data_IF_703748845345
#
_entry.id   IF_703748845345
#
_cell.length_a   1.000
_cell.length_b   1.000
_cell.length_c   1.000
_cell.angle_alpha   90.00
_cell.angle_beta   90.00
_cell.angle_gamma   90.00
#
_symmetry.space_group_name_H-M   'P 1'
#
loop_
_entity.id
_entity.type
_entity.pdbx_description
1 polymer ?
#
# COMPACT_ATOMS: atom_id res chain seq x y z
N UNK A 1 24.56 -0.44 2.93
CA UNK A 1 23.65 -0.50 2.19
C UNK A 1 23.92 -0.53 0.58
N UNK A 2 23.23 -1.31 0.17
CA UNK A 2 23.01 -2.01 -1.68
C UNK A 2 21.73 -1.47 -2.71
N UNK A 3 22.16 -1.10 -3.48
CA UNK A 3 21.40 -0.42 -4.28
C UNK A 3 20.39 -1.55 -5.39
N UNK A 4 19.39 -1.70 -5.43
CA UNK A 4 18.83 -3.11 -6.60
C UNK A 4 17.55 -2.68 -7.23
N UNK A 5 17.66 -1.25 -7.46
CA UNK A 5 16.70 -0.42 -8.33
C UNK A 5 16.49 -1.05 -9.78
N UNK A 6 18.06 -1.31 -10.19
CA UNK A 6 17.59 -1.96 -11.50
C UNK A 6 17.66 -3.46 -11.64
N UNK A 7 18.03 -4.11 -10.47
CA UNK A 7 17.96 -5.51 -10.33
C UNK A 7 16.72 -6.38 -9.69
N UNK A 8 15.76 -5.08 -9.08
CA UNK A 8 14.17 -5.74 -8.49
C UNK A 8 13.08 -5.38 -9.40
N UNK A 9 12.33 -5.90 -9.86
CA UNK A 9 10.93 -5.55 -10.31
C UNK A 9 9.66 -6.04 -8.71
N UNK A 10 8.76 -5.39 -8.87
CA UNK A 10 7.71 -5.31 -8.10
C UNK A 10 5.97 -5.76 -9.22
N UNK A 11 5.80 -6.35 -9.09
CA UNK A 11 4.35 -6.29 -8.92
C UNK A 11 3.30 -6.48 -8.17
N UNK A 12 2.61 -6.03 -8.22
CA UNK A 12 0.90 -5.61 -6.91
C UNK A 12 -0.44 -6.76 -7.69
N UNK A 13 -0.54 -7.37 -6.91
CA UNK A 13 -1.62 -8.44 -6.80
C UNK A 13 -2.58 -8.11 -5.69
N UNK A 14 -3.73 -7.55 -6.34
CA UNK A 14 -5.04 -6.72 -5.46
C UNK A 14 -6.07 -7.14 -5.94
N UNK A 15 -7.30 -7.34 -4.82
CA UNK A 15 -8.27 -7.63 -4.90
C UNK A 15 -8.82 -8.80 -3.85
N UNK A 16 -10.61 -8.75 -4.18
CA UNK A 16 -11.00 -10.49 -3.38
C UNK A 16 -10.81 -11.57 -3.98
N UNK A 17 -10.47 -11.44 -5.04
CA UNK A 17 -9.39 -12.83 -5.56
C UNK A 17 -8.57 -13.11 -5.75
N UNK A 18 -7.76 -11.89 -5.37
CA UNK A 18 -5.94 -12.52 -4.96
C UNK A 18 -5.66 -13.62 -4.35
N UNK A 19 -6.25 -14.12 -3.57
CA UNK A 19 -5.78 -15.11 -2.51
C UNK A 19 -5.58 -16.35 -3.96
N UNK A 20 -7.25 -16.36 -4.47
CA UNK A 20 -7.14 -17.35 -5.37
C UNK A 20 -6.67 -18.10 -6.50
N UNK A 21 -5.78 -16.32 -7.61
CA UNK A 21 -4.73 -16.00 -8.03
C UNK A 21 -3.16 -16.68 -7.39
N UNK A 22 -3.16 -16.32 -6.17
CA UNK A 22 -1.55 -16.75 -5.68
C UNK A 22 -2.15 -18.14 -5.59
N UNK A 23 -2.90 -18.83 -5.47
CA UNK A 23 -3.02 -20.06 -4.96
C UNK A 23 -2.85 -21.10 -6.13
N UNK A 24 -3.33 -20.15 -7.70
CA UNK A 24 -3.24 -20.93 -8.97
C UNK A 24 -1.72 -21.22 -9.40
N UNK A 25 -1.31 -19.69 -8.83
CA UNK A 25 0.38 -19.84 -9.66
C UNK A 25 1.84 -20.24 -8.33
N UNK A 26 1.32 -20.54 -7.58
CA UNK A 26 2.32 -20.95 -6.76
C UNK A 26 1.78 -22.21 -5.72
N UNK A 27 2.67 -22.84 -4.95
CA UNK A 27 2.15 -24.12 -4.88
C UNK A 27 2.52 -24.07 -2.71
N UNK A 28 2.94 -22.69 -2.38
CA UNK A 28 3.11 -21.93 -1.31
C UNK A 28 1.32 -21.51 -0.68
N UNK A 29 1.18 -21.80 0.62
CA UNK A 29 0.00 -21.68 1.10
C UNK A 29 -0.03 -20.23 1.21
N UNK A 30 -1.47 -19.80 0.35
CA UNK A 30 -1.40 -18.11 0.98
C UNK A 30 -2.96 -17.79 1.85
N UNK A 31 -3.10 -19.14 2.64
CA UNK A 31 -4.26 -18.74 3.65
C UNK A 31 -3.87 -17.75 4.41
N UNK A 32 -4.90 -17.47 5.24
CA UNK A 32 -4.84 -16.50 6.23
C UNK A 32 -3.72 -17.45 7.61
N UNK A 33 -4.32 -18.49 7.91
CA UNK A 33 -3.29 -18.84 9.17
C UNK A 33 -1.59 -19.27 8.58
N UNK A 34 -1.66 -19.45 7.94
CA UNK A 34 0.20 -19.36 7.21
C UNK A 34 0.72 -17.87 6.06
N UNK A 35 -0.21 -16.96 6.08
CA UNK A 35 0.50 -16.18 5.43
C UNK A 35 -0.71 -15.40 6.02
N UNK A 36 0.12 -14.67 7.17
CA UNK A 36 -0.54 -13.34 7.75
C UNK A 36 -0.26 -12.25 7.37
N UNK A 37 -1.43 -11.36 7.29
CA UNK A 37 -1.39 -10.15 7.24
C UNK A 37 0.06 -8.93 7.77
N UNK A 38 0.60 -8.15 7.36
CA UNK A 38 1.81 -7.55 7.29
C UNK A 38 3.29 -8.64 7.54
N UNK A 39 3.34 -9.50 6.75
CA UNK A 39 4.27 -10.83 6.90
C UNK A 39 5.02 -10.78 5.09
N UNK A 40 6.17 -11.02 5.12
CA UNK A 40 6.89 -11.37 4.08
C UNK A 40 7.03 -12.53 4.11
N UNK A 41 7.07 -13.42 2.93
CA UNK A 41 7.45 -14.68 2.37
C UNK A 41 8.75 -14.96 1.44
N UNK A 42 9.19 -15.85 1.01
CA UNK A 42 10.04 -16.22 0.22
C UNK A 42 8.74 -17.32 -0.55
N UNK A 43 8.43 -16.92 -1.15
CA UNK A 43 7.46 -18.23 -2.36
C UNK A 43 7.94 -18.55 -4.05
N UNK A 44 7.36 -19.47 -4.24
CA UNK A 44 7.49 -18.88 -6.18
C UNK A 44 6.38 -18.79 -6.40
N UNK A 45 6.46 -18.09 -8.17
CA UNK A 45 5.46 -17.72 -8.71
C UNK A 45 6.41 -18.29 -10.36
N UNK A 46 5.05 -19.62 -10.49
CA UNK A 46 5.71 -20.70 -11.14
C UNK A 46 7.25 -21.32 -10.96
N UNK A 47 8.13 -20.87 -11.61
CA UNK A 47 9.59 -21.30 -11.50
C UNK A 47 10.16 -19.97 -10.69
N UNK A 48 9.93 -18.49 -10.54
CA UNK A 48 10.21 -17.52 -10.43
C UNK A 48 10.31 -17.50 -8.84
N UNK A 49 11.60 -17.12 -8.13
CA UNK A 49 11.11 -16.80 -7.11
C UNK A 49 11.04 -15.53 -6.29
N UNK A 50 10.14 -15.31 -5.60
CA UNK A 50 9.76 -13.94 -5.32
C UNK A 50 9.41 -13.99 -3.78
N UNK A 51 9.96 -12.80 -3.30
CA UNK A 51 9.70 -12.00 -2.03
C UNK A 51 7.82 -11.38 -1.78
N UNK A 52 7.15 -12.31 -1.68
CA UNK A 52 5.72 -11.78 -1.84
C UNK A 52 5.69 -10.84 -0.08
N UNK A 53 5.18 -9.90 -0.32
CA UNK A 53 4.82 -9.51 1.08
C UNK A 53 3.37 -9.10 0.76
N UNK A 54 2.64 -9.31 2.13
CA UNK A 54 0.91 -9.45 2.20
C UNK A 54 0.62 -7.94 2.47
N UNK A 55 0.95 -6.83 1.80
CA UNK A 55 0.75 -5.69 1.82
C UNK A 55 0.37 -4.95 0.87
N UNK A 56 -0.57 -3.73 0.24
CA UNK A 56 -0.94 -3.41 -0.62
C UNK A 56 -1.73 -2.15 -0.05
N UNK A 57 -1.78 -1.12 -1.55
CA UNK A 57 -2.00 0.16 -1.12
C UNK A 57 -3.27 0.73 -1.68
N UNK A 58 -4.37 -0.08 -1.87
CA UNK A 58 -5.31 0.31 -2.65
C UNK A 58 -6.27 -0.44 -1.64
N UNK A 59 -5.91 -0.93 -0.33
CA UNK A 59 -6.86 -1.44 0.76
C UNK A 59 -7.90 -2.65 0.47
N UNK A 60 -7.58 -3.41 -0.48
CA UNK A 60 -7.87 -5.08 -0.75
C UNK A 60 -7.21 -6.16 -0.23
N UNK A 61 -7.43 -7.04 -0.06
CA UNK A 61 -6.68 -8.29 -0.26
C UNK A 61 -5.93 -8.22 -1.08
N UNK A 62 -4.50 -8.60 -0.54
CA UNK A 62 -3.35 -8.47 -2.06
C UNK A 62 -1.71 -8.62 -1.33
N UNK A 63 -1.24 -8.74 -2.34
CA UNK A 63 0.41 -9.16 -2.08
C UNK A 63 1.59 -7.83 -2.98
N UNK A 64 2.33 -7.41 -2.66
CA UNK A 64 3.43 -6.92 -3.85
C UNK A 64 4.53 -8.32 -3.44
N UNK A 65 4.84 -8.59 -5.04
CA UNK A 65 5.38 -9.63 -5.65
C UNK A 65 6.66 -9.18 -5.93
N UNK A 66 7.88 -8.67 -4.72
CA UNK A 66 9.47 -8.20 -5.18
C UNK A 66 10.07 -9.70 -6.00
N UNK A 67 10.52 -9.42 -7.32
CA UNK A 67 11.63 -10.48 -7.31
C UNK A 67 12.66 -10.19 -8.44
N UNK A 68 13.74 -11.01 -8.86
CA UNK A 68 14.33 -10.38 -10.01
C UNK A 68 13.95 -10.01 -10.90
N UNK A 69 14.16 -8.99 -11.54
CA UNK A 69 13.66 -8.52 -13.34
C UNK A 69 13.99 -9.44 -13.92
N UNK A 70 14.83 -10.34 -14.57
CA UNK A 70 14.48 -10.82 -15.48
C UNK A 70 12.98 -12.42 -15.57
N UNK A 71 13.10 -12.28 -14.26
CA UNK A 71 11.37 -12.76 -14.11
C UNK A 71 10.13 -12.36 -14.28
N UNK A 72 10.09 -10.78 -14.55
CA UNK A 72 9.02 -9.89 -14.73
C UNK A 72 8.26 -10.14 -15.57
N UNK A 73 8.51 -10.84 -16.77
CA UNK A 73 7.75 -10.81 -18.12
C UNK A 73 6.93 -12.18 -17.60
N UNK A 74 7.65 -13.48 -17.31
CA UNK A 74 7.18 -14.11 -16.66
C UNK A 74 6.54 -14.82 -15.84
N UNK A 75 6.23 -14.02 -14.84
CA UNK A 75 6.04 -13.61 -13.32
C UNK A 75 4.61 -13.08 -13.59
N UNK A 76 3.85 -11.95 -15.04
CA UNK A 76 3.24 -11.04 -15.40
C UNK A 76 2.51 -12.47 -16.23
N UNK A 77 3.44 -12.81 -17.62
CA UNK A 77 2.12 -13.54 -17.95
C UNK A 77 1.17 -14.78 -17.28
N UNK A 78 2.25 -15.48 -16.35
CA UNK A 78 1.53 -16.64 -15.28
C UNK A 78 0.34 -15.71 -14.35
N UNK A 79 0.37 -14.93 -13.81
CA UNK A 79 -0.72 -14.13 -12.94
C UNK A 79 -1.72 -13.62 -14.31
N UNK A 80 -1.42 -13.15 -15.65
CA UNK A 80 -2.64 -12.56 -16.31
C UNK A 80 -3.45 -14.20 -16.65
N UNK A 81 -2.89 -15.60 -17.00
CA UNK A 81 -2.87 -16.60 -17.80
C UNK A 81 -3.88 -16.88 -16.45
N UNK A 82 -3.54 -17.40 -15.47
CA UNK A 82 -4.02 -17.85 -14.25
C UNK A 82 -5.48 -17.04 -13.77
N UNK A 83 -5.65 -15.82 -14.14
CA UNK A 83 -6.60 -15.07 -13.60
C UNK A 83 -7.27 -14.83 -14.79
N UNK A 84 -7.51 -15.26 -16.08
CA UNK A 84 -8.56 -15.04 -17.00
C UNK A 84 -10.13 -15.46 -16.38
N UNK A 85 -10.24 -16.57 -16.14
CA UNK A 85 -11.58 -16.80 -15.44
C UNK A 85 -11.93 -15.91 -14.19
N UNK A 86 -10.84 -15.79 -13.34
CA UNK A 86 -11.08 -14.90 -11.74
C UNK A 86 -11.14 -13.31 -12.39
N UNK A 87 -11.74 -12.52 -14.17
CA UNK A 87 -11.74 -11.22 -14.40
C UNK A 87 -10.54 -10.46 -14.28
N UNK A 88 -9.05 -10.73 -14.03
CA UNK A 88 -8.02 -10.00 -13.93
C UNK A 88 -7.66 -8.85 -14.93
N UNK A 89 -7.67 -7.66 -14.67
CA UNK A 89 -7.12 -6.44 -15.40
C UNK A 89 -6.27 -5.90 -14.93
N UNK A 90 -5.15 -5.73 -15.60
CA UNK A 90 -4.40 -4.63 -15.14
C UNK A 90 -4.32 -3.49 -14.96
N UNK A 91 -4.57 -2.62 -13.96
CA UNK A 91 -4.42 -0.99 -13.34
C UNK A 91 -3.02 -0.10 -13.15
N UNK A 92 -3.06 0.83 -13.42
CA UNK A 92 -2.15 1.52 -13.51
C UNK A 92 -2.04 2.66 -12.20
N UNK A 93 -1.44 3.83 -12.17
CA UNK A 93 -1.27 4.38 -11.02
C UNK A 93 -1.65 5.78 -10.63
N UNK A 94 -3.14 5.99 -11.65
CA UNK A 94 -3.88 6.71 -11.81
C UNK A 94 -5.24 6.01 -11.01
N UNK A 95 -5.59 4.43 -11.61
CA UNK A 95 -6.46 3.43 -11.03
C UNK A 95 -5.69 3.76 -9.70
N UNK A 96 -4.76 3.44 -9.61
CA UNK A 96 -4.31 2.78 -7.92
C UNK A 96 -4.26 3.90 -6.72
N UNK A 97 -3.83 5.65 -7.38
CA UNK A 97 -4.32 6.55 -6.47
C UNK A 97 -6.09 6.48 -6.31
N UNK A 98 -6.95 6.46 -7.51
CA UNK A 98 -8.59 6.09 -6.70
C UNK A 98 -8.55 5.55 -5.79
N UNK A 99 -8.04 4.41 -5.91
CA UNK A 99 -8.82 3.50 -4.63
C UNK A 99 -7.97 3.69 -3.51
N UNK A 100 -6.77 3.79 -3.40
CA UNK A 100 -6.24 4.32 -2.17
C UNK A 100 -6.53 5.61 -1.71
N UNK A 101 -7.24 6.52 -2.53
CA UNK A 101 -8.57 7.42 -1.58
C UNK A 101 -9.28 7.36 -1.25
N UNK A 102 -10.08 6.33 -1.80
CA UNK A 102 -11.85 5.76 -1.57
C UNK A 102 -11.23 5.04 -0.12
N UNK A 103 -9.77 4.37 0.42
CA UNK A 103 -9.77 4.13 1.72
C UNK A 103 -9.03 4.53 2.81
N UNK A 104 -8.99 5.93 2.10
CA UNK A 104 -8.59 7.38 2.97
C UNK A 104 -6.92 6.89 3.40
N UNK A 105 -6.16 6.10 2.37
CA UNK A 105 -5.11 5.42 2.67
C UNK A 105 -3.83 6.64 2.06
N UNK A 106 -2.70 7.24 2.95
CA UNK A 106 -2.26 8.26 2.66
C UNK A 106 -1.07 8.21 2.36
N UNK A 107 -0.66 9.11 0.58
CA UNK A 107 0.90 9.11 0.27
C UNK A 107 1.82 9.79 0.86
N UNK A 108 3.00 9.19 0.73
CA UNK A 108 4.44 10.25 1.19
C UNK A 108 4.96 10.75 0.33
N UNK A 109 5.11 12.33 0.71
CA UNK A 109 5.10 13.42 -0.06
C UNK A 109 4.19 14.06 -0.93
N UNK A 110 2.73 13.66 -0.29
CA UNK A 110 1.17 14.69 -0.82
C UNK A 110 0.71 14.35 0.83
N UNK A 111 -0.28 13.44 1.12
CA UNK A 111 -0.89 13.81 2.47
C UNK A 111 0.37 13.94 3.63
N UNK A 112 1.00 13.00 3.56
CA UNK A 112 2.39 13.00 4.59
C UNK A 112 3.70 13.51 4.04
N UNK A 113 3.37 14.82 4.64
CA UNK A 113 4.64 15.95 4.34
C UNK A 113 5.64 16.21 5.60
N UNK A 114 6.23 16.85 5.58
CA UNK A 114 7.10 17.54 6.55
C UNK A 114 6.20 18.79 6.85
N UNK A 115 6.02 19.23 6.37
CA UNK A 115 5.25 20.34 6.58
C UNK A 115 3.44 19.95 7.94
N UNK A 116 3.09 18.79 8.34
CA UNK A 116 2.42 18.24 9.10
C UNK A 116 2.72 17.15 9.65
N UNK A 117 2.02 17.33 11.35
CA UNK A 117 2.60 16.37 12.29
C UNK A 117 1.68 15.05 11.95
N UNK A 118 2.72 13.77 12.73
CA UNK A 118 1.55 12.93 12.64
C UNK A 118 0.32 13.29 13.04
N UNK A 119 -0.08 14.02 13.92
CA UNK A 119 -1.60 14.17 14.90
C UNK A 119 -2.49 15.26 13.74
N UNK A 120 -1.66 15.68 13.08
CA UNK A 120 -2.43 16.63 11.89
C UNK A 120 -3.05 15.97 10.77
N UNK A 121 -2.01 14.48 10.33
CA UNK A 121 -1.95 13.83 9.52
C UNK A 121 -2.93 12.42 9.87
N UNK A 122 -3.48 12.39 10.85
CA UNK A 122 -4.74 11.08 11.68
C UNK A 122 -3.39 10.18 11.93
N UNK A 123 -2.30 10.08 11.95
CA UNK A 123 -1.39 9.30 12.09
C UNK A 123 -1.03 8.88 14.19
N UNK A 124 -2.14 9.75 14.65
CA UNK A 124 -2.01 9.94 15.99
C UNK A 124 -1.48 8.52 17.24
N UNK A 125 -2.20 7.34 16.49
CA UNK A 125 -2.47 6.19 16.89
C UNK A 125 -1.44 5.06 16.49
N UNK A 126 -0.64 5.49 15.79
CA UNK A 126 1.24 5.17 15.58
C UNK A 126 1.80 5.89 16.22
N UNK A 127 1.67 6.89 17.08
CA UNK A 127 2.39 7.49 17.99
C UNK A 127 2.58 7.42 19.43
N UNK A 128 3.48 6.42 19.49
CA UNK A 128 3.70 6.23 20.92
C UNK A 128 4.75 6.54 22.20
N UNK A 129 4.47 7.94 22.91
CA UNK A 129 5.28 8.52 23.42
C UNK A 129 5.70 7.84 24.65
N UNK A 130 5.01 7.21 25.23
CA UNK A 130 5.80 6.56 26.39
C UNK A 130 6.07 4.89 25.82
N UNK A 131 7.08 4.89 24.72
CA UNK A 131 7.20 3.86 24.31
C UNK A 131 9.18 3.90 24.69
N UNK A 132 9.60 5.05 25.92
CA UNK A 132 11.03 5.60 25.82
C UNK A 132 11.76 6.71 24.90
N UNK A 133 12.75 7.12 25.04
CA UNK A 133 13.33 8.56 24.11
C UNK A 133 13.53 8.12 23.14
N UNK A 134 13.24 8.43 21.64
CA UNK A 134 12.94 8.75 20.69
C UNK A 134 13.54 10.24 19.99
N UNK A 135 14.04 10.30 18.98
CA UNK A 135 13.93 11.50 18.00
C UNK A 135 12.87 11.79 17.48
N UNK A 136 12.71 13.26 17.82
CA UNK A 136 11.54 13.89 17.67
C UNK A 136 10.02 14.07 18.61
N UNK A 137 10.54 12.76 20.05
CA UNK A 137 9.72 12.56 20.62
C UNK A 137 9.14 14.17 22.15
N UNK A 138 10.31 15.02 21.43
CA UNK A 138 10.39 16.80 22.52
C UNK A 138 9.23 17.27 21.39
N UNK A 139 9.62 17.01 20.30
CA UNK A 139 9.09 18.35 18.84
C UNK A 139 7.61 17.57 19.23
N UNK A 140 6.92 16.03 19.05
CA UNK A 140 5.66 15.44 19.43
C UNK A 140 5.30 16.68 20.63
N UNK A 141 5.95 16.33 21.89
CA UNK A 141 4.74 16.55 22.66
C UNK A 141 4.74 18.22 23.03
N UNK A 142 5.67 18.94 22.12
CA UNK A 142 5.16 20.49 22.15
C UNK A 142 4.25 20.87 20.85
N UNK A 143 4.06 19.98 19.71
CA UNK A 143 2.98 20.16 19.15
C UNK A 143 1.46 19.93 20.11
N UNK A 144 1.46 18.44 20.52
CA UNK A 144 0.75 18.16 21.14
C UNK A 144 0.08 19.63 22.55
N UNK A 145 1.11 20.37 23.41
CA UNK A 145 0.76 21.41 23.88
C UNK A 145 0.26 22.31 23.56
N UNK A 146 0.69 22.80 22.23
CA UNK A 146 0.43 24.09 21.42
C UNK A 146 -0.96 23.29 21.16
N UNK A 147 -1.37 22.78 20.46
CA UNK A 147 -2.57 21.94 19.47
C UNK A 147 -2.10 22.50 18.20
N UNK A 148 -3.28 22.26 17.24
CA UNK A 148 -3.26 21.92 15.65
C UNK A 148 -4.36 22.77 15.73
N UNK A 149 -3.92 23.76 14.49
CA UNK A 149 -4.63 24.48 13.33
C UNK A 149 -5.49 23.81 12.25
N UNK A 150 -4.49 22.74 11.53
CA UNK A 150 -5.05 21.48 10.62
C UNK A 150 -5.34 20.41 10.86
N UNK A 151 -6.18 19.62 10.20
CA UNK A 151 -6.83 18.31 10.35
C UNK A 151 -6.71 17.80 9.18
N UNK A 152 -6.09 16.67 8.83
CA UNK A 152 -6.27 16.17 7.56
C UNK A 152 -7.26 15.08 7.25
N UNK A 153 -8.96 15.61 6.24
CA UNK A 153 -10.16 14.87 6.36
C UNK A 153 -10.44 14.42 5.09
N UNK A 154 -10.96 13.28 4.70
CA UNK A 154 -11.58 12.58 3.54
C UNK A 154 -12.87 12.91 3.10
N UNK A 155 -12.87 13.61 2.14
CA UNK A 155 -13.91 14.43 1.79
C UNK A 155 -14.74 13.05 0.90
N UNK A 156 -16.19 12.87 0.89
CA UNK A 156 -16.73 12.34 -0.45
C UNK A 156 -18.04 13.31 -0.87
N UNK A 157 -17.70 13.39 -2.15
CA UNK A 157 -18.31 14.41 -3.05
C UNK A 157 -19.48 13.83 -3.88
N UNK A 158 -20.66 14.04 -3.63
CA UNK A 158 -21.74 13.87 -3.93
C UNK A 158 -22.12 14.38 -5.53
N UNK A 159 -23.15 13.92 -6.34
CA UNK A 159 -23.52 14.03 -7.40
C UNK A 159 -22.46 14.85 -8.54
N UNK A 160 -21.32 14.07 -9.02
CA UNK A 160 -20.48 14.24 -9.79
C UNK A 160 -20.02 12.73 -10.77
N UNK A 161 -19.77 13.25 -11.96
CA UNK A 161 -19.99 11.84 -13.00
C UNK A 161 -17.98 12.00 -13.14
N UNK A 162 -17.72 12.79 -13.16
CA UNK A 162 -16.07 13.20 -13.23
C UNK A 162 -15.24 12.98 -11.60
N UNK A 163 -14.68 12.02 -11.40
CA UNK A 163 -14.22 12.59 -10.30
C UNK A 163 -12.91 12.39 -9.99
N UNK A 164 -12.17 13.08 -11.01
CA UNK A 164 -10.73 13.26 -11.23
C UNK A 164 -10.03 14.91 -10.10
N UNK A 165 -10.82 14.24 -8.89
CA UNK A 165 -10.67 15.31 -7.83
C UNK A 165 -8.64 14.61 -7.59
N UNK A 166 -7.81 15.32 -8.11
CA UNK A 166 -6.54 15.38 -7.24
C UNK A 166 -6.17 15.63 -6.22
N UNK A 167 -6.39 14.44 -5.60
CA UNK A 167 -6.27 15.09 -4.09
C UNK A 167 -5.04 15.20 -3.53
N UNK A 168 -5.29 16.62 -3.30
CA UNK A 168 -4.55 17.53 -2.72
C UNK A 168 -5.05 18.35 -2.12
N UNK A 169 -6.54 18.97 -1.47
CA UNK A 169 -7.09 20.00 -1.09
C UNK A 169 -6.95 19.38 0.73
N UNK A 170 -5.56 20.32 1.30
CA UNK A 170 -5.92 20.42 2.84
C UNK A 170 -7.05 21.35 2.95
N UNK A 171 -8.19 21.23 3.63
CA UNK A 171 -9.15 22.00 3.99
C UNK A 171 -8.16 22.86 5.54
N UNK A 172 -8.10 23.68 5.46
CA UNK A 172 -8.56 24.65 6.60
C UNK A 172 -9.66 24.56 7.20
N UNK A 173 -10.08 23.83 8.30
CA UNK A 173 -11.57 23.94 8.86
C UNK A 173 -10.93 25.17 10.57
#
# INVERSE_FOLDING_TARGET
FEDLTNSTGVLVVAGPKARELMQKVSTDDFSNENFKWLTAKNVNVGYAPVNAMRVNFVGELGWELHHPIEYQNHIFDKLMEAGKDLGIKPFGIRAMNSLRIEKSYKLVGTELSIEYSPYESGLDRFVHPNKGNFIGLEALNKWREKGFDNKLVTLEVHNTTDSDVLGLSLIHI
#
